data_IF_468187962635
#
_entry.id   IF_468187962635
#
_cell.length_a   1.000
_cell.length_b   1.000
_cell.length_c   1.000
_cell.angle_alpha   90.00
_cell.angle_beta   90.00
_cell.angle_gamma   90.00
#
_symmetry.space_group_name_H-M   'P 1'
#
loop_
_entity.id
_entity.type
_entity.pdbx_description
1 polymer ?
#
# COMPACT_ATOMS: atom_id res chain seq x y z
N UNK A 1 5.74 -17.33 16.45
CA UNK A 1 4.58 -16.59 15.56
C UNK A 1 4.94 -16.27 14.28
N UNK A 2 5.19 -17.24 13.36
CA UNK A 2 5.11 -16.45 11.85
C UNK A 2 4.74 -16.84 10.91
N UNK A 3 3.39 -16.20 11.15
CA UNK A 3 2.02 -17.01 9.85
C UNK A 3 1.99 -16.48 8.43
N UNK A 4 2.32 -17.01 7.60
CA UNK A 4 2.07 -16.72 6.50
C UNK A 4 0.79 -16.19 6.35
N UNK A 5 0.56 -15.03 5.72
CA UNK A 5 -0.80 -14.64 5.10
C UNK A 5 -1.80 -15.53 4.14
N UNK A 6 -2.48 -15.92 4.87
CA UNK A 6 -3.39 -16.64 3.65
C UNK A 6 -4.29 -15.58 2.43
N UNK A 7 -4.35 -16.15 1.46
CA UNK A 7 -4.73 -15.70 0.16
C UNK A 7 -6.75 -14.43 0.81
N UNK A 8 -7.19 -14.98 1.60
CA UNK A 8 -8.11 -14.41 2.09
C UNK A 8 -7.61 -13.42 2.92
N UNK A 9 -6.44 -13.30 3.59
CA UNK A 9 -6.16 -12.49 4.88
C UNK A 9 -5.60 -11.23 3.33
N UNK A 10 -5.03 -11.40 2.68
CA UNK A 10 -4.21 -10.32 1.47
C UNK A 10 -5.52 -9.63 0.87
N UNK A 11 -7.11 -11.04 0.65
CA UNK A 11 -8.16 -10.30 -0.54
C UNK A 11 -8.51 -8.81 0.95
N UNK A 12 -8.41 -9.23 1.74
CA UNK A 12 -9.47 -8.85 2.67
C UNK A 12 -8.45 -6.80 2.91
N UNK A 13 -7.31 -7.18 3.14
CA UNK A 13 -6.50 -5.39 2.94
C UNK A 13 -6.74 -4.67 1.62
N UNK A 14 -6.80 -5.66 0.68
CA UNK A 14 -6.88 -5.22 -0.86
C UNK A 14 -7.94 -4.46 -0.77
N UNK A 15 -9.59 -5.21 -0.25
CA UNK A 15 -10.46 -4.72 0.06
C UNK A 15 -10.67 -3.37 0.55
N UNK A 16 -9.98 -3.54 1.89
CA UNK A 16 -9.74 -1.90 2.71
C UNK A 16 -9.18 -1.28 1.95
N UNK A 17 -8.00 -0.92 1.58
CA UNK A 17 -7.34 0.15 0.76
C UNK A 17 -7.95 0.16 -0.35
N UNK A 18 -8.85 -0.64 -0.80
CA UNK A 18 -10.24 -0.03 -2.20
C UNK A 18 -11.08 0.80 -1.60
N UNK A 19 -11.95 0.48 -0.24
CA UNK A 19 -12.84 1.15 0.40
C UNK A 19 -12.36 2.59 0.87
N UNK A 20 -11.32 2.39 1.25
CA UNK A 20 -10.38 3.95 1.23
C UNK A 20 -9.64 4.91 0.08
N UNK A 21 -9.59 4.02 -0.70
CA UNK A 21 -9.21 5.03 -2.15
C UNK A 21 -10.72 5.14 -3.11
N UNK A 22 -12.00 4.83 -2.80
CA UNK A 22 -12.74 5.38 -3.52
C UNK A 22 -13.07 6.55 -3.96
N UNK A 23 -13.88 6.19 -5.01
CA UNK A 23 -14.46 7.75 -5.77
C UNK A 23 -15.17 8.75 -4.87
N UNK A 24 -15.79 8.33 -3.83
CA UNK A 24 -16.70 9.04 -2.41
C UNK A 24 -15.54 9.31 -1.83
N UNK A 25 -14.18 9.27 -1.81
CA UNK A 25 -13.06 9.83 -1.17
C UNK A 25 -12.20 10.91 -1.61
N UNK A 26 -13.06 11.40 -2.95
CA UNK A 26 -11.62 12.00 -3.67
C UNK A 26 -11.99 13.97 -3.18
N UNK A 27 -12.85 14.03 -2.42
CA UNK A 27 -12.88 15.21 -1.49
C UNK A 27 -12.28 15.35 -0.25
N UNK A 28 -11.03 14.51 0.24
CA UNK A 28 -10.44 14.19 1.19
C UNK A 28 -9.15 14.50 0.74
N UNK A 29 -8.52 15.37 1.43
CA UNK A 29 -7.31 15.77 1.33
C UNK A 29 -6.05 14.10 1.01
N UNK A 30 -4.85 14.71 0.13
CA UNK A 30 -4.09 13.79 -0.33
C UNK A 30 -3.46 13.16 1.36
N UNK A 31 -2.83 14.06 2.09
CA UNK A 31 -2.08 13.51 3.15
C UNK A 31 -3.04 12.71 3.80
N UNK A 32 -4.28 13.13 4.44
CA UNK A 32 -5.09 11.94 5.13
C UNK A 32 -5.24 10.61 4.73
N UNK A 33 -5.45 10.47 2.99
CA UNK A 33 -5.68 9.16 3.02
C UNK A 33 -4.35 8.53 2.85
N UNK A 34 -3.43 9.03 2.06
CA UNK A 34 -1.69 8.11 2.20
C UNK A 34 -1.41 8.15 3.60
N UNK A 35 -2.17 8.56 4.95
CA UNK A 35 -1.71 8.28 6.44
C UNK A 35 -2.26 7.22 6.71
N UNK A 36 -3.82 7.17 6.58
CA UNK A 36 -4.98 6.30 6.53
C UNK A 36 -4.27 4.98 5.84
N UNK A 37 -3.53 4.95 4.26
CA UNK A 37 -3.04 3.81 3.53
C UNK A 37 -1.76 3.03 4.63
N UNK A 38 -0.76 4.18 4.91
CA UNK A 38 0.20 3.73 5.61
C UNK A 38 -0.13 2.59 6.69
N UNK A 39 -0.92 3.96 7.95
CA UNK A 39 -1.42 2.70 8.85
C UNK A 39 -1.87 1.46 8.59
N UNK A 40 -2.66 1.37 7.64
CA UNK A 40 -2.87 -0.08 7.11
C UNK A 40 -1.86 -0.98 6.76
N UNK A 41 -1.21 -0.73 6.00
CA UNK A 41 -0.16 -1.25 5.67
C UNK A 41 0.96 -1.48 6.80
N UNK A 42 1.13 -0.66 7.41
CA UNK A 42 2.43 -0.89 8.70
C UNK A 42 1.53 -1.83 9.71
N UNK A 43 0.16 -1.77 10.46
CA UNK A 43 -0.31 -2.62 10.74
C UNK A 43 -0.69 -4.00 10.44
N UNK A 44 -0.74 -3.80 9.19
CA UNK A 44 -1.03 -5.34 8.54
C UNK A 44 0.47 -5.81 8.68
N UNK A 45 1.28 -5.24 8.15
CA UNK A 45 3.15 -6.17 8.05
C UNK A 45 3.37 -6.21 9.44
N UNK A 46 2.98 -5.49 10.44
CA UNK A 46 3.33 -5.57 11.93
C UNK A 46 2.77 -7.30 12.60
N UNK A 47 1.70 -7.45 11.64
CA UNK A 47 0.78 -8.53 12.25
C UNK A 47 1.39 -9.89 11.48
N UNK A 48 1.87 -9.53 10.11
CA UNK A 48 2.77 -10.59 9.56
C UNK A 48 3.97 -10.87 9.98
N UNK A 49 4.60 -10.48 10.98
CA UNK A 49 5.88 -9.97 10.68
C UNK A 49 7.17 -10.99 10.67
N UNK A 50 7.08 -12.32 10.11
CA UNK A 50 7.56 -13.44 10.73
C UNK A 50 7.65 -14.39 9.51
N UNK A 51 8.40 -14.29 8.28
CA UNK A 51 8.14 -15.32 7.31
C UNK A 51 8.52 -15.21 6.09
N UNK A 52 8.92 -16.52 5.37
CA UNK A 52 8.88 -15.38 3.46
C UNK A 52 7.36 -14.93 3.19
N UNK A 53 7.11 -14.41 3.12
CA UNK A 53 5.66 -13.37 2.94
C UNK A 53 5.97 -12.26 1.54
N UNK A 54 7.03 -12.38 1.42
CA UNK A 54 7.11 -11.27 0.13
C UNK A 54 6.33 -11.37 -1.21
N UNK A 55 5.83 -12.16 -1.51
CA UNK A 55 5.10 -11.91 -2.50
C UNK A 55 3.80 -11.80 -2.25
N UNK A 56 3.06 -11.80 -0.69
CA UNK A 56 2.19 -11.24 -0.26
C UNK A 56 2.23 -9.81 -0.20
N UNK A 57 3.52 -9.38 0.61
CA UNK A 57 3.63 -7.92 0.42
C UNK A 57 3.63 -7.04 -0.42
N UNK A 58 4.48 -7.99 -1.60
CA UNK A 58 4.92 -7.14 -3.23
C UNK A 58 3.36 -7.19 -3.57
N UNK A 59 2.12 -7.99 -3.45
CA UNK A 59 0.73 -8.02 -3.96
C UNK A 59 0.18 -6.93 -3.64
N UNK A 60 0.45 -6.84 -1.82
CA UNK A 60 -0.60 -5.68 -1.30
C UNK A 60 -0.03 -4.41 -1.87
N UNK A 61 1.17 -4.07 -1.78
CA UNK A 61 2.25 -3.02 -2.16
C UNK A 61 1.64 -2.32 -3.49
N UNK A 62 1.69 -3.38 -4.51
CA UNK A 62 1.36 -3.07 -6.12
C UNK A 62 0.03 -2.66 -6.25
N UNK A 63 -1.17 -3.21 -4.96
CA UNK A 63 -2.11 -2.76 -4.97
C UNK A 63 -2.83 -1.47 -4.27
N UNK A 64 -1.89 -0.93 -3.67
CA UNK A 64 -2.21 0.35 -2.74
C UNK A 64 -1.74 0.98 -3.77
N UNK A 65 -0.29 1.11 -4.68
CA UNK A 65 0.10 2.15 -5.26
C UNK A 65 -1.12 2.27 -6.53
N UNK A 66 -0.99 0.77 -6.89
CA UNK A 66 -2.40 1.25 -8.22
C UNK A 66 -3.96 1.76 -7.73
N UNK A 67 -4.02 1.81 -6.71
CA UNK A 67 -5.33 2.38 -5.94
C UNK A 67 -4.98 3.92 -5.56
N UNK A 68 -4.20 4.13 -4.92
CA UNK A 68 -3.34 5.26 -4.74
C UNK A 68 -3.24 6.24 -6.39
N UNK A 69 -2.67 5.89 -7.05
CA UNK A 69 -2.46 6.29 -8.40
C UNK A 69 -3.96 7.01 -9.03
N UNK A 70 -4.70 5.68 -9.11
CA UNK A 70 -6.35 5.72 -9.39
C UNK A 70 -7.17 7.32 -8.72
N UNK A 71 -7.03 7.27 -7.53
CA UNK A 71 -7.18 7.87 -6.66
C UNK A 71 -7.01 9.52 -7.18
N UNK A 72 -5.65 9.26 -7.09
CA UNK A 72 -5.27 10.82 -7.00
C UNK A 72 -5.92 11.50 -8.53
N UNK A 73 -5.50 10.60 -9.78
CA UNK A 73 -6.04 10.90 -10.79
C UNK A 73 -7.81 11.32 -10.63
N UNK A 74 -8.28 10.35 -10.07
CA UNK A 74 -9.94 10.76 -9.81
C UNK A 74 -9.67 12.20 -9.00
N UNK A 75 -9.03 12.71 -8.25
CA UNK A 75 -8.97 13.75 -7.51
C UNK A 75 -8.37 15.09 -8.32
N UNK A 76 -7.86 14.70 -9.27
CA UNK A 76 -7.02 15.78 -9.99
C UNK A 76 -8.19 16.01 -11.23
N UNK A 77 -8.91 15.40 -11.63
CA UNK A 77 -9.22 15.35 -12.74
C UNK A 77 -8.56 14.78 -14.31
N UNK A 78 -7.54 14.16 -13.69
CA UNK A 78 -6.56 13.88 -14.86
C UNK A 78 -6.82 12.84 -15.53
N UNK A 79 -6.55 12.80 -17.11
CA UNK A 79 -6.85 11.83 -17.79
C UNK A 79 -5.96 10.38 -17.70
N UNK A 80 -6.59 9.43 -17.76
CA UNK A 80 -5.56 8.38 -17.60
C UNK A 80 -5.06 7.87 -19.18
N UNK A 81 -3.87 6.93 -18.93
CA UNK A 81 -2.99 6.61 -17.91
C UNK A 81 -2.26 7.32 -16.78
N UNK A 82 -2.61 7.06 -15.80
CA UNK A 82 -2.19 8.33 -14.66
C UNK A 82 -0.74 7.32 -14.62
N UNK A 83 0.29 6.67 -15.09
CA UNK A 83 1.33 6.56 -14.81
C UNK A 83 2.78 7.29 -15.12
N UNK A 84 2.20 8.62 -16.30
CA UNK A 84 2.88 9.77 -17.02
C UNK A 84 2.74 10.83 -15.69
N UNK A 85 1.65 11.35 -14.69
CA UNK A 85 1.26 12.44 -14.37
C UNK A 85 1.80 11.47 -12.81
N UNK A 86 1.36 9.93 -12.27
CA UNK A 86 1.76 10.08 -11.24
C UNK A 86 2.92 8.87 -10.97
N UNK A 87 4.17 9.12 -11.37
CA UNK A 87 5.21 8.08 -11.25
C UNK A 87 5.07 7.39 -10.23
N UNK A 88 5.80 5.51 -9.82
CA UNK A 88 5.82 5.14 -8.92
C UNK A 88 6.78 6.05 -7.68
N UNK A 89 7.84 6.14 -8.48
CA UNK A 89 8.71 7.08 -7.22
C UNK A 89 7.98 8.05 -6.44
N UNK A 90 6.65 9.00 -7.16
CA UNK A 90 6.42 10.00 -6.74
C UNK A 90 5.63 10.11 -5.49
N UNK A 91 4.86 8.66 -5.67
CA UNK A 91 3.75 7.42 -4.85
C UNK A 91 4.66 7.53 -3.54
N UNK A 92 5.54 7.21 -3.73
CA UNK A 92 6.63 6.96 -2.09
C UNK A 92 7.31 8.36 -1.55
N UNK A 93 8.06 9.54 -2.75
CA UNK A 93 8.66 10.26 -2.33
C UNK A 93 7.91 11.66 -1.87
N UNK A 94 6.82 11.90 -2.86
CA UNK A 94 6.29 12.83 -2.45
C UNK A 94 5.17 13.19 -2.08
N UNK A 95 4.04 11.93 -2.13
CA UNK A 95 2.96 11.50 -1.57
C UNK A 95 3.49 10.63 0.11
N UNK A 96 4.62 10.41 0.41
CA UNK A 96 4.83 9.51 1.40
C UNK A 96 4.46 8.07 1.58
N UNK A 97 3.75 7.39 0.51
CA UNK A 97 3.17 6.18 0.72
C UNK A 97 4.41 5.25 1.11
N UNK A 98 4.18 4.44 2.03
CA UNK A 98 5.15 3.78 2.52
C UNK A 98 5.08 2.30 1.77
N UNK A 99 6.41 1.76 1.30
CA UNK A 99 6.76 0.36 0.72
C UNK A 99 6.78 -0.31 1.86
N UNK A 100 5.96 -1.57 1.83
CA UNK A 100 6.33 -2.85 2.66
C UNK A 100 8.03 -3.50 2.40
N UNK A 101 8.57 -3.92 3.31
CA UNK A 101 10.06 -4.54 3.24
C UNK A 101 9.52 -5.81 2.09
N UNK A 102 10.18 -5.68 0.95
CA UNK A 102 10.60 -6.32 0.65
C UNK A 102 11.72 -7.77 0.95
N UNK A 103 12.54 -7.06 1.74
CA UNK A 103 13.84 -7.51 1.72
C UNK A 103 13.31 -7.82 3.45
N UNK A 104 13.48 -9.21 3.35
CA UNK A 104 13.79 -10.03 4.95
C UNK A 104 14.66 -9.86 6.17
N UNK A 105 15.92 -8.88 5.12
CA UNK A 105 17.74 -8.72 5.30
C UNK A 105 18.17 -7.91 6.68
N UNK A 106 16.84 -6.64 6.72
CA UNK A 106 17.15 -5.75 7.62
C UNK A 106 16.73 -5.50 9.02
N UNK A 107 15.89 -7.06 9.60
CA UNK A 107 14.86 -6.20 10.42
C UNK A 107 16.28 -6.66 11.94
N UNK A 108 16.59 -5.74 13.02
CA UNK A 108 17.70 -6.08 13.72
C UNK A 108 17.23 -7.39 14.50
N UNK A 109 16.09 -7.75 14.16
CA UNK A 109 15.84 -8.93 15.34
C UNK A 109 16.01 -9.97 15.05
N UNK A 110 16.03 -10.31 13.29
CA UNK A 110 16.37 -11.42 12.41
C UNK A 110 17.69 -12.05 12.77
N UNK A 111 17.70 -13.13 13.33
CA UNK A 111 19.25 -13.75 13.89
C UNK A 111 19.15 -14.46 12.69
N UNK A 112 20.63 -14.87 12.26
CA UNK A 112 21.06 -15.65 11.78
C UNK A 112 21.09 -16.96 11.89
#
# INVERSE_FOLDING_TARGET
LGTVPSKKRVQRICRAISDETGRDKVWQDSKTVVDRLNRMLIGWANYFCLGPVSKAYSAVDMHARWRLRRWLCDKHKEPRPAYKRFPEASLNSVYGLVQLPHRTANLPWAKA
#
